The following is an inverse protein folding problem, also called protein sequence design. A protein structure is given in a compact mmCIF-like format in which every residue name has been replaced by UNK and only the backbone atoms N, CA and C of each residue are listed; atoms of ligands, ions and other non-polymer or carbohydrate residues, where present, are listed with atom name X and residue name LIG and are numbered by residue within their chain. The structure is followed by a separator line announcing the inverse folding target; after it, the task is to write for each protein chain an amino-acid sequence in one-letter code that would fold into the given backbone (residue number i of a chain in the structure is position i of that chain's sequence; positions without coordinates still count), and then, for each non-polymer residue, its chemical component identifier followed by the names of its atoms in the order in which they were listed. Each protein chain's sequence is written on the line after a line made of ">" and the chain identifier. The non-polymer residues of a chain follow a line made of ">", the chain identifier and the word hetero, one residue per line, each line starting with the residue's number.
data_IF_498172397274
#
_entry.id   IF_498172397274
#
_cell.length_a   1.000
_cell.length_b   1.000
_cell.length_c   1.000
_cell.angle_alpha   90.00
_cell.angle_beta   90.00
_cell.angle_gamma   90.00
#
_symmetry.space_group_name_H-M   'P 1'
#
loop_
_entity.id
_entity.type
_entity.pdbx_description
1 polymer ?
#
# COMPACT_ATOMS: atom_id res chain seq x y z
N UNK A 1 -73.62 13.09 81.72
CA UNK A 1 -74.34 13.57 82.69
C UNK A 1 -75.38 14.42 83.12
N UNK A 2 -76.39 14.43 83.75
CA UNK A 2 -77.25 15.22 84.76
C UNK A 2 -77.76 16.54 83.75
N UNK A 3 -78.77 16.94 83.73
CA UNK A 3 -80.23 17.24 84.36
C UNK A 3 -79.58 18.07 85.63
N UNK A 4 -79.45 19.23 85.18
CA UNK A 4 -79.72 20.45 86.24
C UNK A 4 -80.84 21.27 86.77
N UNK A 5 -81.43 20.42 87.81
CA UNK A 5 -81.93 21.40 89.41
C UNK A 5 -81.93 22.71 88.77
N UNK A 6 -83.01 23.42 89.11
CA UNK A 6 -83.25 23.55 90.82
C UNK A 6 -84.66 24.62 90.84
N UNK A 7 -85.20 23.89 91.59
CA UNK A 7 -85.78 25.05 93.26
C UNK A 7 -86.02 26.33 92.91
N UNK A 8 -86.83 27.01 93.04
CA UNK A 8 -88.00 26.72 94.20
C UNK A 8 -88.60 28.29 94.67
N UNK A 9 -89.99 28.77 94.96
CA UNK A 9 -91.05 27.56 95.68
C UNK A 9 -92.25 28.66 96.00
N UNK A 10 -93.21 28.15 96.44
CA UNK A 10 -94.06 28.66 97.48
C UNK A 10 -94.09 30.10 97.74
N UNK A 11 -95.34 30.48 97.21
CA UNK A 11 -96.49 31.30 98.26
C UNK A 11 -97.49 30.50 98.59
N UNK A 12 -97.48 30.39 99.37
CA UNK A 12 -98.15 29.52 100.80
C UNK A 12 -98.58 30.58 101.33
N UNK A 13 -99.79 31.07 101.63
CA UNK A 13 -100.68 32.09 102.70
C UNK A 13 -100.75 31.03 103.67
N UNK A 14 -100.10 31.26 105.21
CA UNK A 14 -100.49 30.51 105.80
C UNK A 14 -100.79 31.91 107.18
N UNK A 15 -101.61 31.76 108.51
CA UNK A 15 -103.06 32.44 108.53
C UNK A 15 -102.22 33.62 109.17
N UNK A 16 -102.69 34.68 109.21
CA UNK A 16 -102.72 35.78 110.26
C UNK A 16 -103.69 35.47 111.70
N UNK A 17 -102.92 34.69 112.61
CA UNK A 17 -102.79 35.07 114.34
C UNK A 17 -102.59 36.25 114.70
N UNK A 18 -103.46 36.94 114.74
CA UNK A 18 -103.37 38.02 116.03
C UNK A 18 -102.76 37.77 117.34
N UNK A 19 -101.30 38.23 117.35
CA UNK A 19 -100.35 38.09 118.58
C UNK A 19 -99.74 39.64 118.42
N UNK A 20 -100.88 40.35 119.35
CA UNK A 20 -100.68 41.15 120.28
C UNK A 20 -99.76 41.37 121.41
N UNK A 21 -98.45 40.94 121.14
CA UNK A 21 -97.02 41.65 122.45
C UNK A 21 -96.65 42.62 121.43
N UNK A 22 -96.94 44.13 122.13
CA UNK A 22 -96.18 45.48 122.33
C UNK A 22 -95.14 45.48 122.37
N UNK A 23 -93.64 45.40 121.69
CA UNK A 23 -92.50 45.76 121.74
C UNK A 23 -92.21 46.70 122.61
N UNK A 24 -91.27 45.94 123.54
CA UNK A 24 -91.04 46.83 124.97
C UNK A 24 -89.74 48.13 124.33
N UNK A 25 -89.54 48.84 125.26
CA UNK A 25 -88.58 49.65 124.73
C UNK A 25 -87.06 49.31 124.97
N UNK A 26 -86.80 47.98 125.05
CA UNK A 26 -85.90 46.63 124.76
C UNK A 26 -85.08 46.79 123.70
N UNK A 27 -86.44 46.62 123.20
CA UNK A 27 -86.37 45.13 121.77
C UNK A 27 -86.32 46.76 120.57
N UNK A 28 -86.74 48.01 121.12
CA UNK A 28 -86.65 48.82 120.04
C UNK A 28 -84.75 49.55 120.22
N UNK A 29 -84.56 49.57 121.01
CA UNK A 29 -82.80 49.93 121.68
C UNK A 29 -81.90 48.56 120.40
N UNK A 30 -82.16 47.56 120.15
CA UNK A 30 -81.35 46.53 119.96
C UNK A 30 -81.47 46.36 118.57
N UNK A 31 -82.64 46.65 118.24
CA UNK A 31 -82.64 46.95 116.36
C UNK A 31 -82.02 47.83 116.44
N UNK A 32 -81.92 48.74 117.01
CA UNK A 32 -81.08 49.94 116.79
C UNK A 32 -79.63 49.87 116.69
N UNK A 33 -79.23 49.18 117.51
CA UNK A 33 -77.86 48.54 117.68
C UNK A 33 -77.46 47.88 116.33
N UNK A 34 -78.19 46.67 116.14
CA UNK A 34 -78.07 45.98 114.71
C UNK A 34 -77.98 46.58 114.00
N UNK A 35 -78.78 47.52 113.77
CA UNK A 35 -78.58 48.44 112.10
C UNK A 35 -77.62 49.14 112.06
N UNK A 36 -77.30 50.32 113.26
CA UNK A 36 -76.14 51.01 113.02
C UNK A 36 -74.86 49.80 113.13
N UNK A 37 -74.74 48.39 113.76
CA UNK A 37 -73.63 47.72 113.47
C UNK A 37 -73.92 46.89 111.99
N UNK A 38 -74.36 46.67 111.20
CA UNK A 38 -74.46 46.37 109.78
C UNK A 38 -74.77 47.94 108.99
N UNK A 39 -74.53 49.51 109.22
CA UNK A 39 -74.18 50.07 108.43
C UNK A 39 -73.44 50.49 106.96
N UNK A 40 -72.14 49.53 107.37
CA UNK A 40 -71.25 49.52 106.65
C UNK A 40 -71.37 48.47 105.40
N UNK A 41 -72.31 47.45 105.82
CA UNK A 41 -71.53 45.94 104.45
C UNK A 41 -72.89 46.31 103.77
N UNK A 42 -73.78 47.61 103.76
CA UNK A 42 -75.30 48.02 102.89
C UNK A 42 -74.44 48.54 101.43
N UNK A 43 -72.98 49.43 101.77
CA UNK A 43 -72.53 49.85 100.81
C UNK A 43 -71.44 49.32 100.39
N UNK A 44 -71.28 48.05 100.34
CA UNK A 44 -70.31 47.13 99.60
C UNK A 44 -70.80 45.69 98.81
N UNK A 45 -72.18 46.18 97.68
CA UNK A 45 -72.38 45.80 96.83
C UNK A 45 -71.38 46.20 95.22
N UNK A 46 -70.81 45.18 94.56
CA UNK A 46 -69.87 45.57 94.19
C UNK A 46 -70.36 46.14 92.62
N UNK A 47 -70.26 47.17 92.29
CA UNK A 47 -70.91 47.80 90.66
C UNK A 47 -70.26 46.72 89.91
N UNK A 48 -71.32 45.98 88.64
CA UNK A 48 -70.78 45.23 87.65
C UNK A 48 -70.54 46.27 86.61
N UNK A 49 -69.82 47.86 86.99
CA UNK A 49 -69.34 48.22 85.49
C UNK A 49 -67.72 47.77 85.49
N UNK A 50 -67.78 47.29 86.21
CA UNK A 50 -65.56 46.63 86.33
C UNK A 50 -65.56 45.24 85.34
N UNK A 51 -66.59 44.43 84.31
CA UNK A 51 -66.43 43.29 83.61
C UNK A 51 -66.67 43.90 82.63
N UNK A 52 -65.81 44.00 81.48
CA UNK A 52 -65.44 43.43 80.32
C UNK A 52 -66.57 43.05 79.43
N UNK A 53 -67.65 44.30 78.94
CA UNK A 53 -68.97 42.97 78.22
C UNK A 53 -68.40 42.18 77.11
N UNK A 54 -68.66 41.15 77.22
CA UNK A 54 -68.40 39.88 76.14
C UNK A 54 -69.24 40.55 74.79
N UNK A 55 -67.94 40.39 74.17
CA UNK A 55 -68.45 41.47 72.86
C UNK A 55 -68.32 40.04 71.63
N UNK A 56 -69.86 39.87 70.82
CA UNK A 56 -69.28 38.55 69.80
C UNK A 56 -69.37 39.65 68.14
N UNK A 57 -68.03 39.84 68.31
CA UNK A 57 -67.38 40.05 66.76
C UNK A 57 -66.57 39.66 66.73
N UNK A 58 -65.82 38.72 65.17
CA UNK A 58 -64.14 38.63 64.88
C UNK A 58 -63.25 40.09 64.74
N UNK A 59 -63.69 41.45 64.93
CA UNK A 59 -63.14 42.37 65.02
C UNK A 59 -62.66 43.14 66.03
N UNK A 60 -63.24 42.93 67.26
CA UNK A 60 -62.61 43.64 68.11
C UNK A 60 -61.22 43.69 68.61
N UNK A 61 -60.69 44.56 69.20
CA UNK A 61 -59.85 45.25 69.49
C UNK A 61 -59.03 45.63 71.10
N UNK A 62 -60.03 45.12 71.53
CA UNK A 62 -60.33 44.90 72.88
C UNK A 62 -59.52 43.92 73.37
N UNK A 63 -58.47 44.30 74.08
CA UNK A 63 -57.40 43.31 74.64
C UNK A 63 -57.47 42.60 75.84
N UNK A 64 -58.55 42.80 76.51
CA UNK A 64 -58.93 42.30 77.96
C UNK A 64 -60.34 41.91 77.84
N UNK A 65 -60.94 41.93 76.41
CA UNK A 65 -62.34 41.23 76.33
C UNK A 65 -62.48 39.57 76.31
N UNK A 66 -63.50 38.83 76.50
CA UNK A 66 -63.39 37.68 76.80
C UNK A 66 -63.85 37.56 75.48
N UNK A 67 -63.64 36.23 74.61
CA UNK A 67 -64.34 35.47 73.55
C UNK A 67 -65.95 34.69 73.72
N UNK A 68 -66.46 35.40 73.02
CA UNK A 68 -67.76 34.99 72.60
C UNK A 68 -67.77 33.47 72.67
N UNK A 69 -68.44 32.48 73.21
CA UNK A 69 -68.85 31.12 72.69
C UNK A 69 -69.06 31.06 71.32
N UNK A 70 -69.31 32.02 70.24
CA UNK A 70 -70.27 32.03 69.09
C UNK A 70 -68.73 32.14 68.36
N UNK A 71 -67.80 33.14 68.53
CA UNK A 71 -66.49 33.78 68.04
C UNK A 71 -65.55 32.16 67.85
N UNK A 72 -65.92 31.34 69.74
CA UNK A 72 -65.25 30.58 69.74
C UNK A 72 -65.32 29.09 68.59
N UNK A 73 -66.77 29.38 68.22
CA UNK A 73 -67.23 28.20 67.35
C UNK A 73 -66.73 28.32 66.00
N UNK A 74 -66.82 29.54 65.24
CA UNK A 74 -66.31 30.21 64.12
C UNK A 74 -64.64 29.90 64.04
N UNK A 75 -63.65 30.26 65.10
CA UNK A 75 -62.44 29.95 65.20
C UNK A 75 -62.11 28.51 65.33
N UNK A 76 -62.52 27.79 65.98
CA UNK A 76 -62.75 26.15 65.73
C UNK A 76 -63.35 26.07 64.27
N UNK A 77 -64.10 26.44 63.67
CA UNK A 77 -64.39 25.74 61.99
C UNK A 77 -63.24 25.75 60.99
N UNK A 78 -62.49 27.22 61.13
CA UNK A 78 -60.93 27.64 60.71
C UNK A 78 -60.30 26.83 60.78
N UNK A 79 -59.77 26.73 62.52
CA UNK A 79 -58.62 25.73 62.37
C UNK A 79 -59.07 24.02 62.24
N UNK A 80 -60.16 24.05 62.22
CA UNK A 80 -60.39 22.43 61.76
C UNK A 80 -59.95 22.39 60.19
N UNK A 81 -60.73 23.30 59.27
CA UNK A 81 -60.45 23.35 57.71
C UNK A 81 -58.74 23.29 57.61
N UNK A 82 -58.18 23.81 58.36
CA UNK A 82 -56.62 24.21 58.09
C UNK A 82 -56.07 23.09 58.23
N UNK A 83 -56.83 22.11 59.04
CA UNK A 83 -56.08 20.70 60.23
C UNK A 83 -56.52 19.63 59.07
N UNK A 84 -57.61 20.04 57.65
CA UNK A 84 -58.34 19.09 57.17
C UNK A 84 -57.09 19.09 55.80
N UNK A 85 -56.64 20.67 55.68
CA UNK A 85 -56.15 20.53 54.78
C UNK A 85 -54.65 20.36 54.76
N UNK A 86 -54.22 20.09 56.07
CA UNK A 86 -52.35 19.86 56.46
C UNK A 86 -52.20 18.35 56.47
N UNK A 87 -52.94 17.33 56.85
CA UNK A 87 -53.26 16.05 57.19
C UNK A 87 -53.84 15.25 55.92
N UNK A 88 -53.96 15.48 54.61
CA UNK A 88 -54.40 14.23 53.54
C UNK A 88 -53.00 13.55 53.22
N UNK A 89 -52.73 12.13 53.29
CA UNK A 89 -51.71 11.63 52.32
C UNK A 89 -52.60 10.62 51.50
N UNK A 90 -52.65 11.24 49.86
CA UNK A 90 -53.17 10.77 48.38
C UNK A 90 -51.91 10.88 47.69
N UNK A 91 -52.13 10.21 46.85
CA UNK A 91 -51.22 9.66 45.95
C UNK A 91 -51.34 10.42 44.29
N UNK A 92 -52.49 11.42 44.11
CA UNK A 92 -53.06 11.79 43.04
C UNK A 92 -52.59 13.12 42.48
N UNK A 93 -51.62 13.87 43.31
CA UNK A 93 -50.81 15.07 42.65
C UNK A 93 -51.53 16.34 42.56
N UNK A 94 -53.09 16.22 43.40
CA UNK A 94 -54.28 17.58 43.21
C UNK A 94 -53.76 18.78 44.91
N UNK A 95 -53.06 18.64 45.57
CA UNK A 95 -53.03 19.98 46.36
C UNK A 95 -51.37 20.14 45.93
N UNK A 96 -51.15 21.57 46.03
CA UNK A 96 -50.13 22.28 45.85
C UNK A 96 -48.66 22.11 46.16
N UNK A 97 -48.86 21.22 47.23
CA UNK A 97 -47.30 21.14 47.99
C UNK A 97 -47.09 19.44 47.57
N UNK A 98 -47.42 19.21 46.91
CA UNK A 98 -47.61 17.87 45.59
C UNK A 98 -46.87 18.16 44.15
N UNK A 99 -47.65 18.90 43.69
CA UNK A 99 -47.18 19.99 42.53
C UNK A 99 -45.49 20.49 42.33
N UNK A 100 -45.56 20.95 44.08
CA UNK A 100 -43.95 21.38 44.09
C UNK A 100 -43.21 20.31 44.45
N UNK A 101 -43.54 19.35 44.54
CA UNK A 101 -42.45 18.23 44.71
C UNK A 101 -42.10 17.59 43.95
N UNK A 102 -43.28 17.12 43.16
CA UNK A 102 -43.05 16.95 41.73
C UNK A 102 -41.94 17.82 40.83
N UNK A 103 -42.69 19.08 41.02
CA UNK A 103 -41.70 19.57 40.39
C UNK A 103 -40.43 20.03 40.50
N UNK A 104 -40.00 19.91 41.67
CA UNK A 104 -38.66 19.78 41.97
C UNK A 104 -37.93 18.42 41.73
N UNK A 105 -38.85 17.03 41.76
CA UNK A 105 -38.45 15.69 41.14
C UNK A 105 -37.65 16.07 39.59
N UNK A 106 -38.71 16.54 39.18
CA UNK A 106 -38.47 16.98 37.53
C UNK A 106 -37.54 17.60 37.35
N UNK A 107 -37.06 18.49 38.00
CA UNK A 107 -35.77 19.43 37.91
C UNK A 107 -34.71 18.58 38.28
N UNK A 108 -34.87 17.60 39.05
CA UNK A 108 -33.39 16.95 39.96
C UNK A 108 -33.73 15.91 38.48
N UNK A 109 -33.99 15.23 37.56
CA UNK A 109 -34.24 14.10 36.94
C UNK A 109 -34.08 14.96 35.61
N UNK A 110 -34.26 16.45 35.09
CA UNK A 110 -33.98 16.91 34.31
C UNK A 110 -32.18 17.08 33.93
N UNK A 111 -31.93 17.93 35.41
CA UNK A 111 -30.41 18.23 35.56
C UNK A 111 -29.53 16.89 35.66
N UNK A 112 -30.13 15.67 36.09
CA UNK A 112 -29.33 14.68 35.46
C UNK A 112 -29.17 14.11 34.29
N UNK A 113 -30.09 14.01 33.37
CA UNK A 113 -29.94 13.73 31.98
C UNK A 113 -28.90 14.23 31.14
N UNK A 114 -27.72 13.32 31.24
CA UNK A 114 -26.24 13.18 30.63
C UNK A 114 -25.91 11.97 30.00
N UNK A 115 -24.92 11.85 28.99
CA UNK A 115 -25.26 10.90 27.92
C UNK A 115 -24.84 9.27 29.14
N UNK A 116 -24.19 9.52 29.95
CA UNK A 116 -24.48 8.62 30.75
C UNK A 116 -25.20 7.70 31.59
N UNK A 117 -26.17 8.50 32.09
CA UNK A 117 -27.38 8.36 32.61
C UNK A 117 -28.83 8.46 31.99
N UNK A 118 -28.72 8.60 30.82
CA UNK A 118 -29.65 7.58 29.85
C UNK A 118 -29.46 6.46 29.01
N UNK A 119 -30.44 5.54 29.58
CA UNK A 119 -30.40 3.59 28.95
C UNK A 119 -30.19 3.89 27.74
N UNK A 120 -29.26 3.24 27.27
CA UNK A 120 -29.24 2.63 25.68
C UNK A 120 -28.46 4.01 25.20
N UNK A 121 -28.34 5.05 25.37
CA UNK A 121 -27.35 5.95 24.51
C UNK A 121 -26.00 5.33 24.59
N UNK A 122 -25.29 5.89 25.90
CA UNK A 122 -23.75 4.92 25.54
C UNK A 122 -23.61 4.08 24.38
N UNK A 123 -24.54 2.61 24.86
CA UNK A 123 -24.21 1.60 24.08
C UNK A 123 -24.68 1.81 22.59
N UNK A 124 -25.52 2.77 21.98
CA UNK A 124 -25.39 3.56 20.53
C UNK A 124 -24.68 4.39 20.20
N UNK A 125 -24.59 5.15 21.11
CA UNK A 125 -22.60 5.49 20.91
C UNK A 125 -21.81 5.21 20.41
N UNK A 126 -21.34 3.68 21.16
CA UNK A 126 -20.28 3.13 21.27
C UNK A 126 -20.83 2.37 19.87
N UNK A 127 -21.28 1.55 19.04
CA UNK A 127 -21.73 1.57 18.42
C UNK A 127 -21.50 2.18 16.53
N UNK A 128 -22.13 3.24 16.83
CA UNK A 128 -21.97 4.54 15.76
C UNK A 128 -20.57 4.58 15.52
N UNK A 129 -19.86 5.17 16.89
CA UNK A 129 -18.29 5.39 16.90
C UNK A 129 -17.43 4.27 16.20
N UNK A 130 -17.97 2.73 16.51
CA UNK A 130 -17.34 1.57 16.22
C UNK A 130 -17.66 1.77 14.41
N UNK A 131 -18.98 1.65 14.39
CA UNK A 131 -19.02 1.21 12.81
C UNK A 131 -18.28 2.63 11.69
N UNK A 132 -18.24 4.13 12.54
CA UNK A 132 -17.31 4.90 11.82
C UNK A 132 -15.91 4.66 11.64
N UNK A 133 -15.28 3.94 13.17
CA UNK A 133 -13.80 3.73 13.01
C UNK A 133 -13.72 2.50 11.93
N UNK A 134 -14.25 1.78 11.82
CA UNK A 134 -14.45 0.37 10.86
C UNK A 134 -14.20 0.77 9.46
N UNK A 135 -14.99 2.23 9.14
CA UNK A 135 -14.94 2.43 7.78
C UNK A 135 -13.51 3.25 7.66
N UNK A 136 -12.85 4.17 8.21
CA UNK A 136 -11.97 4.74 8.50
C UNK A 136 -10.73 4.35 8.89
N UNK A 137 -10.48 3.14 9.53
CA UNK A 137 -9.40 2.16 9.95
C UNK A 137 -8.88 1.22 8.79
N UNK A 138 -7.97 1.68 7.84
CA UNK A 138 -7.16 0.84 7.04
C UNK A 138 -7.38 -0.79 6.53
N UNK A 139 -8.83 -1.17 7.45
CA UNK A 139 -9.02 -2.30 6.60
C UNK A 139 -9.95 -2.41 5.11
N UNK A 140 -10.24 -0.87 4.69
CA UNK A 140 -10.51 -0.93 3.56
C UNK A 140 -9.26 -0.70 2.37
N UNK A 141 -8.10 -0.86 2.60
CA UNK A 141 -6.81 -1.04 1.96
C UNK A 141 -6.72 -1.85 1.02
N UNK A 142 -7.66 -3.75 1.86
CA UNK A 142 -7.90 -5.02 1.24
C UNK A 142 -8.61 -5.22 -0.12
N UNK A 143 -10.07 -4.07 -0.42
CA UNK A 143 -11.23 -4.75 -0.38
C UNK A 143 -11.18 -4.56 -1.55
N UNK A 144 -10.51 -4.05 -2.59
CA UNK A 144 -10.55 -4.31 -4.02
C UNK A 144 -9.47 -5.10 -4.95
N UNK A 145 -9.30 -6.40 -4.68
CA UNK A 145 -8.68 -7.57 -5.39
C UNK A 145 -9.00 -7.73 -6.86
N UNK A 146 -9.43 -6.90 -7.51
CA UNK A 146 -9.51 -6.62 -8.74
C UNK A 146 -9.00 -5.40 -9.49
N UNK A 147 -8.03 -5.41 -10.44
CA UNK A 147 -7.92 -4.23 -11.33
C UNK A 147 -8.95 -3.34 -12.07
N UNK A 148 -9.99 -4.36 -12.52
CA UNK A 148 -11.40 -4.07 -13.34
C UNK A 148 -12.11 -3.60 -12.80
N UNK A 149 -12.02 -3.43 -11.38
CA UNK A 149 -12.99 -2.70 -10.85
C UNK A 149 -13.38 -1.06 -11.16
N UNK A 150 -14.85 -0.75 -11.54
CA UNK A 150 -15.00 0.89 -11.01
C UNK A 150 -13.84 1.79 -10.79
N UNK A 151 -13.98 1.69 -9.01
CA UNK A 151 -12.96 2.24 -7.84
C UNK A 151 -12.00 2.16 -8.25
N UNK A 152 -10.91 1.34 -9.37
CA UNK A 152 -9.33 1.20 -10.00
C UNK A 152 -9.80 1.70 -11.17
N UNK A 153 -10.79 1.70 -11.80
CA UNK A 153 -10.48 2.45 -12.90
C UNK A 153 -10.84 3.96 -13.21
N UNK A 154 -11.17 4.73 -11.95
CA UNK A 154 -11.87 6.04 -12.41
C UNK A 154 -10.20 6.87 -12.61
N UNK A 155 -11.06 8.06 -13.42
CA UNK A 155 -9.51 8.88 -12.89
C UNK A 155 -9.36 9.72 -11.88
N UNK A 156 -8.20 9.93 -11.57
CA UNK A 156 -8.25 11.28 -10.54
C UNK A 156 -8.47 10.54 -8.98
N UNK A 157 -8.76 9.43 -8.59
CA UNK A 157 -9.92 8.84 -7.55
C UNK A 157 -9.81 7.47 -6.61
N UNK A 158 -8.02 7.16 -7.77
CA UNK A 158 -7.87 5.66 -7.18
C UNK A 158 -6.45 6.29 -6.27
N UNK A 159 -7.20 6.53 -4.85
CA UNK A 159 -6.47 6.24 -3.79
C UNK A 159 -5.69 5.25 -2.93
N UNK A 160 -5.65 4.04 -3.65
CA UNK A 160 -5.31 2.75 -3.38
C UNK A 160 -4.11 2.22 -3.77
N UNK A 161 -3.00 1.57 -3.08
CA UNK A 161 -2.26 0.69 -3.08
C UNK A 161 -2.92 -1.25 -3.52
N UNK A 162 -2.55 -1.41 -5.15
CA UNK A 162 -2.98 -2.66 -5.24
C UNK A 162 -1.89 -3.93 -5.02
N UNK A 163 -2.35 -4.78 -5.40
CA UNK A 163 -0.56 -6.15 -5.39
C UNK A 163 -0.60 -6.17 -7.02
N UNK A 164 0.32 -6.55 -7.28
CA UNK A 164 0.42 -7.11 -8.75
C UNK A 164 -0.02 -8.12 -8.92
N UNK A 165 -0.83 -9.25 -7.94
CA UNK A 165 -0.72 -10.01 -8.32
C UNK A 165 -2.03 -10.51 -7.81
N UNK A 166 -3.23 -9.06 -7.80
CA UNK A 166 -4.89 -9.20 -7.48
C UNK A 166 -5.14 -9.61 -8.78
N UNK A 167 -6.57 -10.00 -8.93
CA UNK A 167 -7.51 -10.21 -10.48
C UNK A 167 -7.16 -9.71 -11.40
N UNK A 168 -6.49 -9.99 -12.48
CA UNK A 168 -6.28 -9.14 -13.53
C UNK A 168 -5.04 -8.05 -13.45
N UNK A 169 -4.34 -8.30 -12.19
CA UNK A 169 -3.38 -8.00 -12.07
C UNK A 169 -2.33 -8.00 -12.95
N UNK A 170 -0.74 -7.08 -13.26
CA UNK A 170 0.02 -7.25 -14.03
C UNK A 170 1.41 -7.87 -13.84
N UNK A 171 1.11 -8.96 -12.78
CA UNK A 171 2.15 -9.85 -12.69
C UNK A 171 1.70 -10.71 -11.31
N UNK A 172 2.16 -12.27 -11.44
CA UNK A 172 2.00 -13.46 -10.80
C UNK A 172 2.60 -13.02 -8.91
N UNK A 173 3.96 -12.03 -9.04
CA UNK A 173 4.17 -11.35 -7.56
C UNK A 173 3.22 -11.10 -6.49
N UNK A 174 3.09 -11.88 -5.22
CA UNK A 174 1.98 -11.42 -4.45
C UNK A 174 2.67 -10.44 -3.09
N UNK A 175 3.80 -9.96 -3.60
CA UNK A 175 4.98 -8.42 -2.72
C UNK A 175 4.90 -7.66 -3.37
N UNK A 176 4.76 -7.63 -4.68
CA UNK A 176 4.51 -5.89 -5.42
C UNK A 176 3.52 -5.50 -5.30
N UNK A 177 3.99 -4.13 -5.13
CA UNK A 177 2.76 -3.05 -4.77
C UNK A 177 2.65 -2.22 -5.85
N UNK A 178 1.54 -1.61 -6.22
CA UNK A 178 1.02 -1.02 -7.19
C UNK A 178 0.11 0.29 -7.08
N UNK A 179 0.47 1.63 -7.73
CA UNK A 179 -0.57 2.55 -7.80
C UNK A 179 -1.68 1.91 -9.34
N UNK A 180 -2.54 2.35 -9.07
CA UNK A 180 -3.86 2.20 -10.39
C UNK A 180 -3.83 3.83 -10.91
N UNK A 181 -3.23 4.31 -12.07
CA UNK A 181 -3.58 6.00 -12.06
C UNK A 181 -4.39 5.20 -13.96
N UNK A 182 -5.32 5.88 -13.69
CA UNK A 182 -6.40 6.06 -15.41
C UNK A 182 -6.50 7.20 -16.04
N UNK A 183 -6.42 7.18 -16.82
CA UNK A 183 -7.15 8.24 -18.28
C UNK A 183 -8.34 8.00 -19.00
N UNK A 184 -9.24 8.39 -18.67
CA UNK A 184 -10.74 8.11 -19.38
C UNK A 184 -11.15 9.16 -20.56
N UNK A 185 -11.90 8.14 -21.37
CA UNK A 185 -12.66 9.22 -22.46
C UNK A 185 -14.48 8.64 -22.25
N UNK A 186 -15.01 9.34 -22.34
CA UNK A 186 -16.63 9.21 -22.42
C UNK A 186 -17.72 9.40 -20.77
N UNK A 187 -16.92 9.21 -20.16
CA UNK A 187 -18.06 8.91 -18.72
C UNK A 187 -17.38 9.51 -17.37
N UNK A 188 -15.92 9.31 -17.05
CA UNK A 188 -15.34 9.85 -16.58
C UNK A 188 -15.87 8.81 -14.78
N UNK A 189 -16.18 8.13 -14.87
CA UNK A 189 -17.09 7.07 -13.95
C UNK A 189 -16.42 5.91 -13.52
N UNK A 190 -15.13 5.48 -14.41
CA UNK A 190 -14.67 4.24 -14.68
C UNK A 190 -15.25 2.97 -15.37
N UNK A 191 -16.33 3.57 -16.31
CA UNK A 191 -17.07 2.41 -17.11
C UNK A 191 -16.89 2.61 -18.33
N UNK A 192 -16.15 4.05 -18.94
CA UNK A 192 -15.96 3.74 -20.45
C UNK A 192 -14.69 3.60 -20.57
N UNK A 193 -13.79 4.27 -21.63
CA UNK A 193 -12.69 3.62 -22.74
C UNK A 193 -11.76 3.96 -21.53
N UNK A 194 -10.48 3.45 -21.18
CA UNK A 194 -9.42 3.62 -20.18
C UNK A 194 -8.43 3.24 -21.14
N UNK A 195 -6.90 4.40 -20.07
CA UNK A 195 -6.10 3.56 -20.80
C UNK A 195 -5.62 3.69 -18.81
N UNK A 196 -5.67 2.44 -18.13
CA UNK A 196 -4.68 2.31 -16.84
C UNK A 196 -3.21 2.17 -17.00
N UNK A 197 -3.00 2.64 -15.82
CA UNK A 197 -1.08 2.63 -15.51
C UNK A 197 -1.61 1.85 -14.06
N UNK A 198 -0.22 1.02 -14.00
CA UNK A 198 0.25 0.38 -12.83
C UNK A 198 1.50 0.89 -12.57
N UNK A 199 2.08 2.19 -11.63
CA UNK A 199 2.94 2.90 -11.36
C UNK A 199 3.06 2.07 -10.21
N UNK A 200 4.17 1.42 -10.24
CA UNK A 200 5.39 0.74 -8.75
C UNK A 200 5.17 1.47 -7.44
N UNK A 201 4.96 1.32 -6.84
CA UNK A 201 5.10 1.72 -5.26
C UNK A 201 6.36 1.79 -4.81
N UNK A 202 6.60 2.83 -3.67
CA UNK A 202 8.34 3.37 -3.71
C UNK A 202 9.26 2.56 -3.42
N UNK A 203 8.74 0.71 -2.79
CA UNK A 203 9.69 -0.09 -2.04
C UNK A 203 10.68 -0.79 -3.51
N UNK A 204 11.83 -0.65 -2.92
CA UNK A 204 12.93 -1.52 -4.13
C UNK A 204 11.80 -2.46 -5.09
N UNK A 205 11.66 -3.59 -3.94
CA UNK A 205 11.37 -4.43 -5.23
C UNK A 205 9.91 -4.14 -5.76
N UNK A 206 9.28 -3.07 -5.33
CA UNK A 206 8.32 -2.94 -6.26
C UNK A 206 8.67 -2.04 -8.06
N UNK A 207 9.65 -1.05 -7.00
CA UNK A 207 10.34 -0.15 -8.33
C UNK A 207 11.11 -0.85 -9.18
N UNK A 208 11.83 -2.03 -8.97
CA UNK A 208 12.13 -3.31 -9.62
C UNK A 208 11.75 -3.64 -10.95
N UNK A 209 10.07 -3.25 -10.72
CA UNK A 209 9.30 -4.33 -11.58
C UNK A 209 9.36 -3.38 -12.75
N UNK A 210 8.87 -2.57 -12.49
CA UNK A 210 8.54 -0.69 -13.45
C UNK A 210 7.22 -0.70 -13.44
N UNK A 211 6.82 -0.12 -14.71
CA UNK A 211 5.59 0.75 -14.82
C UNK A 211 4.98 -0.55 -16.05
N UNK A 212 3.61 -0.69 -15.76
CA UNK A 212 2.57 -1.20 -16.93
C UNK A 212 1.93 -0.49 -17.11
N UNK A 213 1.07 -0.61 -18.21
CA UNK A 213 -0.07 -0.08 -18.95
C UNK A 213 -0.99 -1.30 -20.06
N UNK A 214 -2.29 -0.71 -20.04
CA UNK A 214 -3.00 -1.47 -20.59
C UNK A 214 -4.31 -0.43 -20.91
N UNK A 215 -4.92 -0.69 -22.03
CA UNK A 215 -6.56 -0.06 -22.44
C UNK A 215 -7.49 -1.43 -22.00
N UNK A 216 -8.56 -0.54 -22.23
CA UNK A 216 -10.18 -1.20 -22.18
C UNK A 216 -10.95 -0.40 -23.34
N UNK A 217 -11.11 -0.85 -24.08
CA UNK A 217 -11.65 -0.16 -25.04
C UNK A 217 -13.23 -1.75 -25.48
N UNK A 218 -14.78 -0.76 -25.87
CA UNK A 218 -16.25 -1.82 -25.67
C UNK A 218 -15.70 -2.83 -24.49
N UNK A 219 -15.77 -2.41 -23.72
CA UNK A 219 -15.20 -3.73 -22.34
C UNK A 219 -14.70 -4.28 -22.70
N UNK A 220 -14.09 -4.43 -23.17
CA UNK A 220 -12.84 -5.83 -23.53
C UNK A 220 -11.13 -4.61 -22.56
N UNK A 221 -10.70 -5.46 -22.04
CA UNK A 221 -9.52 -5.18 -21.52
C UNK A 221 -8.54 -5.98 -22.18
N UNK A 222 -6.94 -5.28 -22.89
CA UNK A 222 -6.24 -5.67 -23.60
C UNK A 222 -5.13 -6.11 -22.19
N UNK A 223 -3.73 -7.17 -22.39
CA UNK A 223 -3.51 -7.75 -21.46
C UNK A 223 -2.28 -6.35 -21.06
N UNK A 224 -1.96 -6.79 -19.73
CA UNK A 224 -0.48 -5.75 -19.39
C UNK A 224 0.41 -5.65 -20.50
N UNK A 225 0.66 -4.76 -20.68
CA UNK A 225 2.45 -4.11 -21.21
C UNK A 225 3.22 -3.23 -20.17
N UNK A 226 4.12 -3.64 -20.30
CA UNK A 226 5.42 -2.94 -19.50
C UNK A 226 5.94 -1.97 -20.12
N UNK A 227 6.19 -0.97 -19.43
CA UNK A 227 6.85 0.14 -19.98
C UNK A 227 7.88 0.54 -19.14
N UNK A 228 9.31 0.16 -19.84
CA UNK A 228 10.46 0.72 -19.65
C UNK A 228 11.45 0.31 -18.43
N UNK A 229 11.56 -1.02 -18.14
CA UNK A 229 12.30 -1.23 -17.37
C UNK A 229 13.37 -2.24 -18.14
N UNK A 230 14.43 -1.58 -18.73
CA UNK A 230 16.02 -1.56 -18.87
C UNK A 230 16.40 -2.46 -17.73
N UNK A 231 16.50 -4.01 -17.21
CA UNK A 231 16.92 -3.89 -15.80
C UNK A 231 15.79 -5.56 -15.01
N UNK A 232 16.09 -6.22 -15.54
CA UNK A 232 15.39 -7.92 -15.25
C UNK A 232 14.02 -8.12 -14.83
N UNK A 233 13.52 -8.71 -15.62
CA UNK A 233 12.17 -9.70 -15.23
C UNK A 233 10.66 -8.99 -15.39
N UNK A 234 10.30 -8.15 -17.04
CA UNK A 234 8.62 -7.73 -17.00
C UNK A 234 8.04 -7.97 -18.40
N UNK A 235 9.03 -7.90 -19.25
CA UNK A 235 8.55 -8.21 -20.73
C UNK A 235 9.79 -8.66 -21.05
N UNK A 236 9.84 -9.89 -22.32
CA UNK A 236 10.88 -10.15 -23.04
C UNK A 236 11.26 -8.72 -23.98
N UNK A 237 12.36 -8.28 -23.53
CA UNK A 237 13.07 -7.57 -24.51
C UNK A 237 13.64 -8.48 -25.61
N UNK A 238 13.32 -8.22 -26.94
CA UNK A 238 13.40 -9.09 -28.16
C UNK A 238 14.50 -7.91 -28.80
N UNK A 239 15.47 -9.25 -29.65
CA UNK A 239 16.54 -7.70 -29.92
C UNK A 239 17.99 -7.73 -29.02
N UNK A 240 18.64 -6.87 -28.54
CA UNK A 240 20.06 -6.41 -27.40
C UNK A 240 19.43 -6.10 -26.35
N UNK A 241 20.63 -6.21 -25.67
CA UNK A 241 20.71 -5.85 -24.73
C UNK A 241 21.90 -5.24 -24.21
N UNK A 242 22.39 -4.14 -23.43
CA UNK A 242 23.20 -3.50 -23.38
C UNK A 242 23.28 -3.99 -21.20
N UNK A 243 24.95 -4.87 -21.43
CA UNK A 243 25.04 -5.39 -19.92
C UNK A 243 26.50 -4.66 -19.77
N UNK A 244 27.08 -4.76 -18.56
CA UNK A 244 28.22 -4.34 -17.54
C UNK A 244 28.41 -6.13 -16.75
N UNK A 245 29.42 -6.35 -17.32
CA UNK A 245 30.43 -7.25 -17.03
C UNK A 245 31.81 -7.00 -16.46
N UNK A 246 32.53 -6.75 -14.91
CA UNK A 246 33.60 -6.53 -14.54
C UNK A 246 33.91 -4.77 -15.08
N UNK A 247 32.98 -3.95 -15.07
CA UNK A 247 32.95 -2.74 -15.59
C UNK A 247 32.96 -2.31 -16.79
N UNK A 248 32.80 -2.96 -17.62
CA UNK A 248 33.04 -3.08 -19.09
C UNK A 248 31.75 -3.30 -19.69
N UNK A 249 30.94 -2.18 -20.46
CA UNK A 249 29.72 -2.11 -20.87
C UNK A 249 29.83 -3.02 -22.44
N UNK A 250 28.52 -3.73 -22.94
CA UNK A 250 28.65 -4.52 -23.83
C UNK A 250 27.45 -4.72 -24.95
N UNK A 251 27.37 -4.74 -25.73
CA UNK A 251 26.07 -5.14 -26.67
C UNK A 251 25.98 -7.14 -26.57
N UNK A 252 24.69 -7.43 -26.30
CA UNK A 252 24.59 -8.60 -26.60
C UNK A 252 23.24 -8.99 -26.81
N UNK A 253 22.45 -10.30 -27.28
CA UNK A 253 21.20 -10.97 -27.47
C UNK A 253 20.56 -10.92 -25.94
N UNK A 254 19.15 -10.64 -25.96
CA UNK A 254 18.84 -10.55 -24.40
C UNK A 254 18.82 -11.91 -23.79
N UNK A 255 18.57 -12.16 -22.80
CA UNK A 255 18.70 -13.29 -22.17
C UNK A 255 19.38 -14.66 -22.05
N UNK A 256 20.70 -13.59 -22.28
CA UNK A 256 22.16 -15.05 -22.39
C UNK A 256 22.34 -15.09 -20.78
N UNK A 257 22.53 -16.54 -20.37
CA UNK A 257 23.28 -16.92 -19.36
C UNK A 257 24.71 -16.30 -19.49
N UNK A 258 25.18 -15.46 -18.26
CA UNK A 258 26.65 -14.87 -18.55
C UNK A 258 27.65 -15.69 -18.05
N UNK A 259 26.99 -17.17 -17.73
CA UNK A 259 28.09 -17.91 -17.06
C UNK A 259 28.74 -19.05 -18.27
N UNK A 260 27.85 -18.64 -19.53
CA UNK A 260 28.65 -19.70 -20.54
C UNK A 260 29.36 -19.11 -21.63
N UNK A 261 29.80 -17.78 -21.06
CA UNK A 261 31.05 -17.04 -21.89
C UNK A 261 32.05 -16.55 -21.05
N UNK A 262 32.66 -15.76 -22.04
CA UNK A 262 33.79 -14.93 -21.12
C UNK A 262 33.21 -13.70 -20.51
N UNK A 263 33.70 -12.85 -19.98
CA UNK A 263 33.75 -11.61 -19.57
C UNK A 263 34.17 -10.35 -20.75
N UNK A 264 32.95 -9.75 -21.21
CA UNK A 264 33.28 -9.48 -22.75
C UNK A 264 34.13 -8.23 -22.51
N UNK A 265 34.63 -7.62 -23.31
CA UNK A 265 35.46 -6.74 -23.54
C UNK A 265 34.60 -5.16 -23.57
N UNK A 266 35.15 -4.02 -23.21
CA UNK A 266 34.51 -2.42 -23.20
C UNK A 266 34.18 -2.33 -25.15
N UNK A 267 32.92 -2.06 -24.96
CA UNK A 267 32.17 -1.87 -26.40
C UNK A 267 32.27 -2.77 -27.04
N UNK A 268 32.13 -4.64 -26.80
CA UNK A 268 32.47 -5.70 -27.64
C UNK A 268 30.92 -5.53 -27.78
N UNK A 269 30.87 -6.48 -28.99
CA UNK A 269 29.40 -7.14 -29.96
C UNK A 269 29.56 -8.52 -29.50
N UNK A 270 28.75 -8.81 -28.95
CA UNK A 270 28.57 -10.09 -28.77
C UNK A 270 27.70 -10.79 -29.01
N UNK A 271 27.09 -11.40 -30.42
CA UNK A 271 26.70 -12.48 -30.63
C UNK A 271 26.53 -13.49 -30.66
N UNK A 272 27.33 -14.29 -29.66
CA UNK A 272 28.21 -15.51 -29.60
C UNK A 272 26.91 -16.09 -29.59
N UNK A 273 26.83 -17.57 -29.22
CA UNK A 273 25.98 -18.73 -28.96
C UNK A 273 26.89 -19.86 -28.16
N UNK A 274 26.18 -19.88 -26.73
CA UNK A 274 26.66 -20.82 -25.89
C UNK A 274 25.81 -21.51 -25.11
N UNK A 275 25.77 -23.11 -25.00
CA UNK A 275 24.80 -23.72 -23.90
C UNK A 275 25.48 -24.17 -22.48
N UNK A 276 27.07 -23.75 -22.84
CA UNK A 276 27.74 -24.60 -21.38
C UNK A 276 28.23 -23.33 -20.69
N UNK A 277 29.14 -23.81 -19.49
CA UNK A 277 30.14 -22.59 -18.86
C UNK A 277 30.98 -22.91 -19.31
N UNK A 278 31.71 -21.10 -20.11
CA UNK A 278 32.67 -20.92 -20.60
C UNK A 278 33.75 -19.88 -20.09
N UNK A 279 34.78 -19.53 -19.49
CA UNK A 279 35.30 -17.90 -19.64
C UNK A 279 35.83 -17.47 -20.58
N UNK A 280 35.86 -18.21 -21.67
CA UNK A 280 36.77 -17.80 -23.08
C UNK A 280 35.89 -16.94 -24.01
N UNK A 281 34.70 -17.96 -24.29
CA UNK A 281 33.61 -17.77 -24.90
C UNK A 281 32.96 -16.50 -25.21
N UNK A 282 32.96 -15.69 -26.70
CA UNK A 282 32.33 -14.59 -27.65
C UNK A 282 33.18 -13.83 -27.65
N UNK A 283 33.02 -12.16 -27.48
CA UNK A 283 33.64 -11.48 -27.30
C UNK A 283 34.12 -10.97 -26.56
N UNK A 284 35.08 -11.40 -25.99
CA UNK A 284 36.14 -11.08 -24.79
C UNK A 284 36.98 -9.53 -25.34
N UNK A 285 37.52 -9.06 -26.36
CA UNK A 285 38.33 -8.29 -26.78
C UNK A 285 37.90 -6.83 -26.60
N UNK A 286 38.00 -5.53 -26.08
CA UNK A 286 37.99 -4.55 -26.34
C UNK A 286 37.16 -4.25 -27.93
N UNK A 287 35.94 -3.94 -28.05
CA UNK A 287 35.65 -3.29 -29.29
C UNK A 287 35.65 -4.60 -30.51
N UNK A 288 35.77 -6.05 -29.88
CA UNK A 288 35.45 -7.21 -30.60
C UNK A 288 34.34 -7.20 -31.08
N UNK A 289 34.10 -8.48 -31.96
CA UNK A 289 32.60 -8.38 -32.52
C UNK A 289 32.68 -10.22 -32.49
N UNK A 290 31.82 -10.66 -31.66
CA UNK A 290 31.70 -12.12 -32.17
C UNK A 290 30.06 -12.64 -32.29
N UNK A 291 30.27 -14.03 -33.86
CA UNK A 291 28.77 -14.29 -34.24
C UNK A 291 28.72 -15.99 -34.46
N UNK A 292 27.70 -16.76 -33.80
CA UNK A 292 27.64 -17.92 -34.01
C UNK A 292 28.37 -19.03 -32.74
N UNK A 293 29.09 -19.33 -33.13
CA UNK A 293 29.71 -20.30 -32.09
C UNK A 293 31.24 -19.72 -32.14
N UNK A 294 31.77 -18.86 -32.13
CA UNK A 294 33.25 -17.89 -32.32
C UNK A 294 33.65 -17.33 -31.27
N UNK A 295 34.74 -17.22 -30.78
CA UNK A 295 35.43 -16.45 -30.03
C UNK A 295 36.47 -15.43 -30.75
N UNK A 296 36.51 -14.27 -30.37
CA UNK A 296 36.51 -12.96 -30.39
C UNK A 296 37.62 -12.31 -29.52
N UNK A 297 38.70 -12.89 -28.60
CA UNK A 297 39.42 -12.18 -28.21
C UNK A 297 40.36 -10.84 -28.06
N UNK A 298 41.05 -10.68 -29.84
CA UNK A 298 41.85 -10.08 -30.00
C UNK A 298 41.02 -8.57 -29.29
N UNK A 299 42.05 -7.62 -29.25
CA UNK A 299 41.64 -5.97 -29.57
C UNK A 299 40.65 -6.10 -31.07
N UNK A 300 39.49 -5.65 -30.76
CA UNK A 300 38.74 -5.07 -31.97
C UNK A 300 38.95 -6.27 -33.57
N UNK A 301 38.88 -7.23 -32.83
CA UNK A 301 38.80 -8.25 -33.81
C UNK A 301 37.39 -8.77 -34.05
N UNK A 302 37.18 -9.47 -34.72
CA UNK A 302 35.59 -9.73 -35.65
C UNK A 302 36.06 -11.57 -35.79
N UNK A 303 35.37 -12.30 -35.01
CA UNK A 303 34.71 -13.81 -35.42
C UNK A 303 33.51 -14.31 -35.99
N UNK A 304 33.01 -14.66 -36.73
CA UNK A 304 31.81 -15.17 -36.85
C UNK A 304 31.59 -16.61 -37.56
N UNK A 305 30.62 -16.78 -37.91
CA UNK A 305 30.08 -18.21 -38.25
C UNK A 305 30.52 -19.32 -37.17
N UNK A 306 30.85 -20.79 -37.67
CA UNK A 306 31.41 -21.56 -36.31
C UNK A 306 32.38 -21.53 -35.84
N UNK A 307 32.78 -22.33 -34.62
CA UNK A 307 34.27 -22.82 -33.88
C UNK A 307 35.24 -22.04 -34.56
N UNK A 308 35.34 -20.06 -34.73
CA UNK A 308 36.50 -19.91 -35.01
C UNK A 308 36.97 -18.85 -33.78
N UNK A 309 38.25 -18.68 -33.73
CA UNK A 309 38.95 -17.62 -33.08
C UNK A 309 40.01 -16.98 -33.72
N UNK A 310 39.62 -15.24 -33.33
CA UNK A 310 40.09 -14.06 -33.93
C UNK A 310 40.92 -13.28 -32.67
N UNK A 311 42.05 -14.59 -32.19
CA UNK A 311 42.83 -13.64 -30.75
C UNK A 311 43.88 -12.85 -31.15
N UNK A 312 44.64 -12.63 -32.68
CA UNK A 312 45.06 -11.20 -32.79
C UNK A 312 44.20 -10.10 -33.10
N UNK A 313 45.14 -9.27 -32.22
CA UNK A 313 44.82 -7.26 -32.22
C UNK A 313 44.12 -7.16 -33.57
N UNK A 314 43.05 -6.95 -33.94
CA UNK A 314 42.94 -6.55 -35.51
C UNK A 314 42.66 -7.46 -36.23
N UNK A 315 42.42 -8.92 -35.44
CA UNK A 315 41.95 -10.14 -36.54
C UNK A 315 40.85 -10.41 -37.02
N UNK A 316 40.60 -10.82 -37.82
CA UNK A 316 39.16 -11.52 -38.42
C UNK A 316 39.27 -12.89 -39.05
N UNK A 317 38.23 -13.71 -38.58
CA UNK A 317 38.33 -14.88 -38.94
C UNK A 317 36.41 -15.28 -39.20
N UNK A 318 36.41 -16.02 -39.99
CA UNK A 318 35.53 -16.68 -40.76
C UNK A 318 35.35 -17.85 -41.01
N UNK A 319 33.98 -18.42 -41.86
CA UNK A 319 33.68 -19.66 -41.62
C UNK A 319 33.84 -20.98 -40.83
N UNK A 320 34.43 -21.70 -40.31
CA UNK A 320 34.64 -23.00 -39.81
C UNK A 320 35.75 -23.29 -39.32
N UNK A 321 36.04 -23.22 -38.05
CA UNK A 321 36.92 -23.85 -37.22
C UNK A 321 38.40 -23.10 -37.77
N UNK A 322 38.41 -21.44 -37.82
CA UNK A 322 39.76 -21.00 -38.32
C UNK A 322 40.06 -20.31 -37.82
N UNK A 323 41.62 -20.40 -37.24
CA UNK A 323 42.38 -19.36 -36.41
C UNK A 323 43.28 -18.08 -36.61
N UNK A 324 43.11 -17.09 -36.49
CA UNK A 324 43.59 -15.47 -36.52
C UNK A 324 44.21 -15.29 -35.41
N UNK A 325 45.48 -15.76 -35.13
CA UNK A 325 46.07 -15.39 -33.86
C UNK A 325 47.65 -14.22 -34.32
N UNK A 326 47.84 -14.22 -35.48
CA UNK A 326 48.62 -12.78 -36.06
C UNK A 326 48.01 -11.37 -35.73
N UNK A 327 48.44 -10.34 -34.91
CA UNK A 327 48.16 -9.08 -35.27
C UNK A 327 47.76 -8.75 -36.52
N UNK A 328 46.69 -8.60 -37.15
CA UNK A 328 46.03 -7.71 -37.97
C UNK A 328 46.03 -8.98 -39.35
N UNK A 329 46.19 -10.42 -38.40
CA UNK A 329 46.06 -11.51 -39.58
C UNK A 329 44.65 -11.86 -39.96
N UNK A 330 44.49 -12.82 -40.63
CA UNK A 330 42.62 -12.71 -41.77
C UNK A 330 42.57 -14.53 -41.72
N UNK A 331 41.91 -15.05 -41.40
CA UNK A 331 41.69 -16.39 -41.86
C UNK A 331 40.08 -16.82 -42.28
N UNK A 332 40.03 -17.62 -43.22
CA UNK A 332 38.56 -17.83 -43.76
C UNK A 332 38.11 -18.94 -44.62
N UNK A 333 37.41 -20.28 -44.20
CA UNK A 333 37.47 -21.22 -44.94
C UNK A 333 37.13 -22.74 -43.90
N UNK A 334 37.82 -23.33 -43.95
CA UNK A 334 37.56 -24.53 -43.17
C UNK A 334 39.12 -25.20 -42.50
N UNK A 335 39.23 -25.21 -41.15
CA UNK A 335 40.33 -25.71 -40.81
C UNK A 335 41.54 -24.60 -40.94
N UNK A 336 41.75 -23.41 -41.37
CA UNK A 336 42.66 -22.97 -41.53
C UNK A 336 43.29 -21.92 -40.48
N UNK A 337 44.95 -21.49 -40.55
CA UNK A 337 45.09 -21.00 -39.28
C UNK A 337 46.47 -19.60 -39.76
N UNK A 338 46.22 -18.34 -39.76
CA UNK A 338 47.16 -17.39 -39.67
C UNK A 338 48.38 -17.02 -38.35
N UNK A 339 49.18 -17.55 -37.99
CA UNK A 339 49.66 -17.50 -36.83
C UNK A 339 50.61 -16.02 -36.61
N UNK A 340 51.02 -15.98 -37.86
CA UNK A 340 52.21 -14.93 -38.14
C UNK A 340 51.15 -13.13 -38.42
N UNK A 341 52.11 -12.37 -37.95
CA UNK A 341 52.15 -10.79 -37.90
C UNK A 341 51.23 -10.40 -39.56
N UNK A 342 50.40 -9.89 -39.80
CA UNK A 342 49.32 -9.69 -41.33
C UNK A 342 49.70 -10.91 -42.22
N UNK A 343 49.13 -12.57 -41.60
CA UNK A 343 49.35 -13.55 -42.43
C UNK A 343 47.79 -13.55 -42.85
N UNK A 344 47.65 -13.41 -44.17
CA UNK A 344 46.06 -13.89 -44.38
C UNK A 344 46.06 -15.39 -45.34
N UNK A 345 45.47 -16.44 -44.34
CA UNK A 345 44.50 -17.74 -44.94
C UNK A 345 43.57 -18.01 -45.10
N UNK A 346 43.44 -18.71 -46.42
CA UNK A 346 41.99 -18.85 -47.01
C UNK A 346 41.81 -20.32 -47.02
N UNK A 347 41.20 -21.35 -47.57
CA UNK A 347 40.68 -22.69 -47.84
C UNK A 347 40.61 -23.64 -47.28
N UNK A 348 40.86 -25.08 -47.47
CA UNK A 348 40.31 -25.64 -46.46
C UNK A 348 41.67 -26.84 -45.82
N UNK A 349 41.40 -26.38 -44.53
CA UNK A 349 42.75 -27.80 -43.94
C UNK A 349 43.69 -27.07 -44.17
N UNK A 350 44.77 -26.10 -43.99
CA UNK A 350 46.09 -25.81 -44.05
C UNK A 350 46.88 -26.53 -43.30
N UNK A 351 48.31 -26.34 -43.94
CA UNK A 351 49.57 -26.85 -42.99
C UNK A 351 49.60 -25.54 -41.99
N UNK A 352 49.48 -26.45 -40.77
CA UNK A 352 50.05 -26.06 -39.38
C UNK A 352 51.77 -25.74 -39.14
N UNK A 353 51.99 -24.30 -39.06
CA UNK A 353 53.81 -23.86 -38.58
C UNK A 353 53.85 -23.17 -37.54
N UNK A 354 55.11 -22.75 -36.52
CA UNK A 354 55.09 -22.28 -36.05
C UNK A 354 55.63 -20.48 -36.31
N UNK A 355 54.98 -19.48 -36.27
CA UNK A 355 55.39 -18.15 -36.95
C UNK A 355 56.40 -17.86 -35.74
N UNK A 356 57.39 -16.81 -36.59
CA UNK A 356 58.58 -16.72 -35.99
C UNK A 356 57.87 -15.50 -34.82
N UNK A 357 57.24 -14.90 -35.32
CA UNK A 357 56.33 -13.19 -34.51
C UNK A 357 54.63 -13.14 -35.07
N UNK A 358 54.18 -13.16 -33.73
CA UNK A 358 52.99 -13.01 -34.17
C UNK A 358 52.63 -11.26 -34.41
N UNK A 359 53.34 -10.57 -33.68
CA UNK A 359 53.37 -9.23 -33.62
C UNK A 359 54.40 -8.38 -34.74
N UNK A 360 55.06 -8.85 -35.16
CA UNK A 360 56.23 -8.32 -35.89
C UNK A 360 56.37 -8.99 -37.35
N UNK A 361 57.18 -8.32 -38.34
CA UNK A 361 57.26 -9.16 -39.74
C UNK A 361 58.88 -10.18 -39.60
N UNK A 362 58.78 -10.93 -39.63
CA UNK A 362 59.90 -12.26 -40.14
C UNK A 362 59.29 -12.37 -41.34
N UNK A 363 60.65 -12.64 -42.18
CA UNK A 363 60.58 -12.62 -43.55
C UNK A 363 60.68 -14.02 -44.18
N UNK A 364 60.40 -15.39 -43.20
CA UNK A 364 60.29 -16.58 -43.37
C UNK A 364 58.68 -17.44 -43.15
N UNK A 365 58.11 -16.03 -42.51
CA UNK A 365 56.49 -16.33 -42.16
C UNK A 365 55.89 -15.96 -42.96
N UNK A 366 54.57 -16.91 -43.10
CA UNK A 366 53.60 -16.27 -43.98
C UNK A 366 53.49 -15.28 -44.41
N UNK A 367 53.12 -14.50 -45.50
CA UNK A 367 51.81 -13.31 -45.59
C UNK A 367 51.00 -13.78 -46.21
N UNK A 368 50.46 -14.94 -46.99
CA UNK A 368 49.32 -15.59 -47.59
C UNK A 368 49.74 -17.00 -47.86
N UNK A 369 48.27 -17.56 -47.77
CA UNK A 369 48.53 -18.74 -48.04
C UNK A 369 47.10 -19.47 -48.52
N UNK A 370 47.20 -20.36 -49.41
CA UNK A 370 45.97 -21.23 -50.20
C UNK A 370 45.86 -22.51 -49.60
N UNK A 371 45.09 -23.33 -48.84
CA UNK A 371 45.13 -23.94 -48.20
C UNK A 371 44.17 -24.73 -49.21
N UNK A 372 44.59 -26.67 -48.85
CA UNK A 372 43.71 -27.03 -50.47
C UNK A 372 43.75 -28.83 -49.81
N UNK A 373 44.16 -28.82 -48.30
CA UNK A 373 43.90 -29.97 -47.89
C UNK A 373 42.72 -30.31 -47.41
N UNK A 374 42.52 -31.80 -46.43
CA UNK A 374 41.89 -32.50 -45.44
C UNK A 374 42.15 -32.86 -44.25
N UNK A 375 40.75 -32.78 -43.37
CA UNK A 375 41.31 -32.61 -42.34
C UNK A 375 41.92 -34.06 -41.92
N UNK A 376 42.39 -34.75 -42.58
CA UNK A 376 42.96 -35.94 -42.10
C UNK A 376 44.42 -35.89 -42.63
N UNK A 377 44.32 -34.96 -43.91
CA UNK A 377 45.44 -34.36 -44.82
C UNK A 377 45.82 -33.33 -44.97
N UNK A 378 45.91 -32.41 -44.16
CA UNK A 378 46.44 -30.64 -44.18
C UNK A 378 47.61 -30.86 -45.54
N UNK A 379 46.85 -29.21 -46.15
CA UNK A 379 48.00 -29.04 -47.46
C UNK A 379 47.75 -28.04 -47.16
N UNK A 380 48.91 -27.04 -48.76
CA UNK A 380 48.68 -26.24 -48.87
C UNK A 380 48.71 -25.81 -50.74
N UNK A 381 48.03 -25.77 -51.39
CA UNK A 381 48.33 -25.29 -52.90
C UNK A 381 49.55 -24.11 -53.12
N UNK A 382 49.26 -22.76 -52.39
CA UNK A 382 50.35 -22.02 -52.34
C UNK A 382 50.66 -21.15 -51.88
N UNK A 383 51.82 -20.61 -51.43
CA UNK A 383 52.15 -19.84 -49.85
C UNK A 383 53.29 -18.49 -50.41
N UNK A 384 52.58 -17.27 -49.79
CA UNK A 384 53.67 -16.53 -50.12
C UNK A 384 54.38 -15.95 -48.69
N UNK A 385 55.71 -15.66 -48.75
CA UNK A 385 56.43 -15.32 -47.25
C UNK A 385 56.48 -13.74 -47.09
N UNK A 386 56.77 -13.45 -46.23
CA UNK A 386 56.90 -12.39 -46.17
C UNK A 386 57.97 -11.70 -46.77
N UNK A 387 58.80 -12.68 -46.82
CA UNK A 387 59.94 -12.07 -47.66
C UNK A 387 59.62 -11.76 -50.04
N UNK A 388 58.69 -12.22 -49.89
CA UNK A 388 58.42 -12.19 -51.36
C UNK A 388 58.65 -13.44 -51.75
N UNK A 389 59.32 -14.38 -50.95
CA UNK A 389 59.20 -15.82 -51.91
C UNK A 389 58.07 -16.32 -52.20
N UNK A 390 57.52 -17.27 -53.24
CA UNK A 390 56.86 -18.22 -53.55
C UNK A 390 56.91 -19.54 -53.39
N UNK A 391 56.01 -19.85 -53.12
CA UNK A 391 55.90 -21.46 -53.22
C UNK A 391 54.90 -22.15 -53.29
N UNK A 392 54.84 -23.20 -54.36
CA UNK A 392 53.82 -23.51 -55.07
C UNK A 392 53.84 -25.48 -54.69
N UNK A 393 52.93 -25.71 -53.82
CA UNK A 393 53.20 -26.94 -53.15
C UNK A 393 53.22 -28.13 -54.00
N UNK A 394 54.21 -29.02 -54.61
CA UNK A 394 54.50 -30.22 -55.12
C UNK A 394 53.28 -31.11 -55.37
N UNK A 395 52.46 -31.22 -56.53
CA UNK A 395 51.41 -32.37 -56.95
C UNK A 395 52.05 -33.23 -57.42
N UNK A 396 51.55 -34.63 -57.25
CA UNK A 396 51.85 -35.80 -58.40
C UNK A 396 51.37 -35.27 -59.91
N UNK A 397 52.26 -35.00 -61.21
CA UNK A 397 51.27 -35.26 -62.12
C UNK A 397 50.32 -35.98 -62.53
N UNK A 398 50.49 -37.40 -62.07
CA UNK A 398 49.42 -38.46 -62.25
C UNK A 398 48.46 -38.25 -61.45
N UNK A 399 48.00 -36.98 -60.71
CA UNK A 399 46.93 -36.42 -59.91
C UNK A 399 46.00 -35.48 -60.87
N UNK A 400 47.06 -35.31 -62.17
CA UNK A 400 45.82 -34.15 -62.82
C UNK A 400 45.40 -35.28 -64.08
N UNK A 401 44.17 -35.21 -63.86
CA UNK A 401 43.45 -36.17 -64.39
C UNK A 401 42.67 -35.51 -66.34
N UNK A 402 42.62 -34.28 -65.92
CA UNK A 402 42.81 -33.68 -67.59
C UNK A 402 43.33 -32.25 -67.41
N UNK A 403 44.57 -31.60 -67.21
CA UNK A 403 44.63 -30.63 -67.79
C UNK A 403 44.47 -30.04 -68.96
N UNK A 404 44.33 -28.69 -68.66
CA UNK A 404 44.26 -27.70 -70.05
C UNK A 404 45.08 -26.95 -70.32
N UNK A 405 45.49 -26.26 -71.88
CA UNK A 405 46.52 -25.13 -71.53
C UNK A 405 46.53 -24.36 -70.74
N UNK A 406 48.00 -24.30 -70.40
CA UNK A 406 48.09 -23.32 -69.09
C UNK A 406 47.93 -23.38 -67.99
N UNK A 407 47.58 -25.30 -67.81
CA UNK A 407 47.63 -25.79 -66.21
C UNK A 407 49.40 -25.29 -66.10
N UNK A 408 49.47 -25.45 -64.90
CA UNK A 408 51.16 -25.15 -64.03
C UNK A 408 51.21 -25.48 -62.77
N UNK A 409 52.05 -26.80 -62.76
CA UNK A 409 52.50 -27.32 -61.07
C UNK A 409 53.91 -27.38 -61.23
N UNK A 410 54.32 -27.72 -59.56
CA UNK A 410 55.61 -28.06 -59.27
C UNK A 410 55.18 -29.67 -59.31
N UNK A 411 55.95 -30.63 -60.18
CA UNK A 411 55.54 -31.99 -59.85
C UNK A 411 56.44 -32.68 -59.09
N UNK A 412 55.91 -33.66 -58.19
CA UNK A 412 56.02 -34.21 -56.67
C UNK A 412 57.31 -35.31 -57.53
N UNK A 413 56.51 -35.78 -58.99
CA UNK A 413 56.81 -37.15 -59.33
C UNK A 413 58.33 -36.93 -60.49
N UNK A 414 58.75 -35.83 -60.24
CA UNK A 414 60.37 -35.19 -61.27
C UNK A 414 60.80 -34.31 -60.54
N UNK A 415 61.19 -34.59 -59.32
CA UNK A 415 61.95 -33.98 -58.24
C UNK A 415 61.67 -32.46 -58.34
N UNK A 416 60.36 -32.17 -58.00
CA UNK A 416 59.81 -30.80 -57.86
C UNK A 416 60.17 -29.91 -58.93
N UNK A 417 60.14 -30.30 -59.93
CA UNK A 417 60.02 -29.42 -61.72
C UNK A 417 59.10 -29.11 -62.03
N UNK A 418 59.39 -27.65 -62.42
CA UNK A 418 58.18 -26.65 -62.66
C UNK A 418 57.80 -27.01 -64.44
N UNK A 419 56.24 -27.59 -64.49
CA UNK A 419 55.60 -28.15 -65.55
C UNK A 419 54.69 -26.98 -66.16
N UNK A 420 54.24 -27.25 -67.09
CA UNK A 420 53.08 -26.61 -67.74
C UNK A 420 52.88 -27.20 -68.74
N UNK A 421 51.25 -27.27 -69.08
CA UNK A 421 50.74 -28.11 -69.64
C UNK A 421 50.01 -26.73 -71.21
N UNK A 422 50.74 -27.65 -72.81
CA UNK A 422 50.49 -26.71 -73.70
C UNK A 422 49.44 -26.85 -74.45
N UNK A 423 48.32 -27.58 -73.32
CA UNK A 423 46.71 -28.69 -74.22
C UNK A 423 47.28 -29.58 -75.00
N UNK A 424 48.44 -30.38 -75.38
CA UNK A 424 48.44 -31.64 -75.79
C UNK A 424 49.45 -32.36 -74.67
N UNK A 425 50.76 -31.30 -74.41
CA UNK A 425 51.57 -32.00 -73.44
C UNK A 425 52.15 -31.49 -72.47
N UNK A 426 53.29 -32.00 -71.51
CA UNK A 426 53.56 -31.35 -70.13
C UNK A 426 54.58 -31.15 -70.93
N UNK A 427 55.31 -29.86 -70.74
CA UNK A 427 56.74 -29.14 -70.74
C UNK A 427 57.14 -28.85 -69.49
N UNK A 428 58.66 -28.89 -69.18
CA UNK A 428 59.35 -28.35 -68.31
C UNK A 428 59.89 -27.42 -68.51
N UNK A 429 59.71 -26.80 -67.21
CA UNK A 429 60.68 -24.95 -67.61
C UNK A 429 61.75 -24.82 -66.66
N UNK A 430 62.94 -25.13 -67.52
CA UNK A 430 64.19 -25.02 -67.08
C UNK A 430 64.72 -23.87 -66.91
N UNK A 431 64.95 -23.60 -65.48
CA UNK A 431 65.16 -22.66 -64.48
C UNK A 431 67.16 -22.46 -64.83
N UNK A 432 68.09 -22.98 -65.02
CA UNK A 432 69.07 -23.08 -65.63
C UNK A 432 69.74 -22.21 -65.91
N UNK A 433 70.31 -21.09 -65.38
CA UNK A 433 71.15 -19.81 -65.48
C UNK A 433 71.55 -19.93 -66.97
N UNK A 434 71.61 -19.14 -67.62
CA UNK A 434 72.63 -18.81 -68.32
C UNK A 434 73.93 -18.65 -68.49
#
# INVERSE_FOLDING_TARGET
>A
MSERITYNEKTNPRPVEDRTQQATAEDFNEIKEVVNAHADDIEKSPSFSDIPSVVDDLISTVANAALSANQGVVLKGFIDQILSLLNSDDTTLDELQEIVNYIKQNKDDLQNLTIANIAGLPEEFIKVYNTIKDSFTASNIDIVLDWNTVSNNQPGTNIGLIRGNATNGPTPDDTILFYSLCFEYGSNDGTGVITQIAIPYGDAASLAKGLFYRGRNSDVWSAWIPLGSGGESGGSSTGLEMLTENGNAFWALVGRDPLNYGDRGAFAIDFSLSNNPSTTRGATGVGSVAFGTSDSPGLLSFAANGDNNSAGDYSASFNSDTDAEGYAGFSAGEGTSAPSYVEFSIGSYGTQYTAGSATEKVGTDRLFNAANGTSLAPSDAFTILKNGAMILHPVPKSSIASPVAGTFITDSDDANKIKFHDGTNWNVINMTPE
#
